data_IF_612668511994
#
_entry.id   IF_612668511994
#
_cell.length_a   1.000
_cell.length_b   1.000
_cell.length_c   1.000
_cell.angle_alpha   90.00
_cell.angle_beta   90.00
_cell.angle_gamma   90.00
#
_symmetry.space_group_name_H-M   'P 1'
#
loop_
_entity.id
_entity.type
_entity.pdbx_description
1 polymer ?
#
# COMPACT_ATOMS: atom_id res chain seq x y z
N UNK A 1 16.75 34.01 23.64
CA UNK A 1 16.96 34.66 22.32
C UNK A 1 17.20 33.70 21.30
N UNK A 2 16.31 33.27 20.66
CA UNK A 2 16.44 32.21 19.85
C UNK A 2 16.45 32.72 18.62
N UNK A 3 17.79 31.79 17.57
CA UNK A 3 18.20 31.51 16.02
C UNK A 3 17.36 31.23 15.51
N UNK A 4 16.99 31.81 14.56
CA UNK A 4 16.41 31.30 13.24
C UNK A 4 17.47 30.76 12.40
N UNK A 5 17.30 29.85 11.65
CA UNK A 5 17.82 29.06 10.97
C UNK A 5 16.77 29.11 9.42
N UNK A 6 17.33 29.59 8.52
CA UNK A 6 16.64 29.60 7.15
C UNK A 6 17.75 28.65 6.19
N UNK A 7 17.01 27.79 5.79
CA UNK A 7 17.21 27.24 4.56
C UNK A 7 17.44 27.48 3.37
N UNK A 8 18.13 27.06 2.48
CA UNK A 8 18.30 27.70 1.11
C UNK A 8 17.91 26.65 0.26
N UNK A 9 17.35 26.94 -1.31
CA UNK A 9 16.66 26.33 -1.95
C UNK A 9 17.81 26.27 -3.31
N UNK A 10 18.39 25.48 -3.90
CA UNK A 10 18.99 25.58 -5.23
C UNK A 10 18.70 24.67 -5.93
N UNK A 11 18.24 25.20 -7.55
CA UNK A 11 17.80 25.17 -8.55
C UNK A 11 18.47 24.69 -9.47
N UNK A 12 18.85 23.42 -9.90
CA UNK A 12 19.70 22.86 -11.30
C UNK A 12 18.74 22.78 -12.12
N UNK A 13 18.28 23.08 -13.08
CA UNK A 13 18.23 22.62 -14.55
C UNK A 13 18.80 21.46 -15.27
N UNK A 14 18.33 20.94 -16.61
CA UNK A 14 18.78 20.79 -17.64
C UNK A 14 18.02 19.12 -17.74
N UNK A 15 17.42 18.64 -18.92
CA UNK A 15 18.12 19.44 -20.27
C UNK A 15 17.72 17.82 -21.27
N UNK A 16 17.23 17.97 -22.29
CA UNK A 16 17.01 17.14 -24.04
C UNK A 16 17.62 16.36 -23.60
N UNK A 17 17.08 14.87 -24.08
CA UNK A 17 17.68 13.86 -24.80
C UNK A 17 16.38 13.40 -26.12
N UNK A 18 16.88 13.81 -27.66
CA UNK A 18 16.92 13.50 -28.00
C UNK A 18 16.05 12.11 -28.77
N UNK A 19 15.29 11.51 -28.92
CA UNK A 19 14.25 10.02 -29.90
C UNK A 19 15.01 10.04 -31.26
N UNK A 20 15.79 9.01 -31.56
CA UNK A 20 16.26 8.91 -32.87
C UNK A 20 15.29 7.49 -33.67
N UNK A 21 14.04 7.95 -34.30
CA UNK A 21 13.52 6.48 -35.21
C UNK A 21 14.60 6.28 -35.94
N UNK A 22 13.78 4.59 -36.23
CA UNK A 22 13.63 4.01 -37.25
C UNK A 22 14.51 2.92 -37.88
N UNK A 23 13.19 2.06 -38.36
CA UNK A 23 13.19 0.86 -39.13
C UNK A 23 13.95 -0.28 -39.34
N UNK A 24 13.08 -1.61 -39.05
CA UNK A 24 13.80 -2.77 -39.53
C UNK A 24 12.19 -3.81 -39.71
N UNK A 25 11.30 -3.52 -41.02
CA UNK A 25 10.38 -4.40 -41.54
C UNK A 25 11.09 -5.22 -42.96
N UNK A 26 10.82 -6.60 -42.11
CA UNK A 26 11.54 -7.65 -43.30
C UNK A 26 10.09 -8.70 -43.32
N UNK A 27 9.85 -8.51 -44.64
CA UNK A 27 8.80 -9.39 -45.18
C UNK A 27 9.01 -10.55 -44.96
N UNK A 28 7.44 -11.64 -44.83
CA UNK A 28 7.27 -13.15 -45.07
C UNK A 28 6.43 -13.05 -46.19
N UNK A 29 6.60 -14.38 -46.67
CA UNK A 29 5.66 -14.53 -48.11
C UNK A 29 4.38 -15.35 -47.54
N UNK A 30 3.41 -15.20 -48.55
CA UNK A 30 2.20 -15.85 -48.74
C UNK A 30 2.46 -17.27 -49.66
N UNK A 31 2.17 -18.56 -49.47
CA UNK A 31 1.54 -19.38 -50.30
C UNK A 31 0.39 -20.49 -49.57
N UNK A 32 -0.40 -20.90 -49.78
CA UNK A 32 -1.85 -21.63 -50.34
C UNK A 32 -1.94 -22.89 -49.50
N UNK A 33 -2.80 -23.28 -49.17
CA UNK A 33 -4.01 -24.35 -48.97
C UNK A 33 -3.63 -25.27 -48.86
N UNK A 34 -4.20 -26.35 -48.14
CA UNK A 34 -5.09 -27.28 -48.22
C UNK A 34 -5.40 -28.04 -47.02
N UNK A 35 -7.08 -28.55 -46.87
CA UNK A 35 -7.47 -29.26 -46.17
C UNK A 35 -7.10 -30.53 -46.08
N UNK A 36 -7.06 -31.51 -45.03
CA UNK A 36 -7.63 -32.81 -45.23
C UNK A 36 -7.42 -33.05 -43.55
N UNK A 37 -8.94 -34.07 -42.93
CA UNK A 37 -9.04 -34.39 -42.18
C UNK A 37 -8.48 -35.98 -41.92
N UNK A 38 -8.31 -35.68 -40.47
CA UNK A 38 -7.69 -37.14 -39.67
C UNK A 38 -8.05 -37.10 -38.43
N UNK A 39 -9.05 -38.10 -38.42
CA UNK A 39 -8.95 -38.38 -36.52
C UNK A 39 -8.49 -39.00 -35.92
N UNK A 40 -7.92 -38.23 -34.65
CA UNK A 40 -7.34 -39.38 -33.82
C UNK A 40 -7.38 -38.15 -32.31
N UNK A 41 -6.57 -38.60 -31.03
CA UNK A 41 -7.64 -39.66 -29.90
C UNK A 41 -7.71 -38.04 -28.98
N UNK A 42 -8.86 -38.79 -28.09
CA UNK A 42 -9.26 -38.05 -26.76
C UNK A 42 -7.92 -37.76 -26.19
N UNK A 43 -7.68 -36.68 -26.17
CA UNK A 43 -6.43 -35.70 -24.92
C UNK A 43 -7.36 -35.77 -23.91
N UNK A 44 -7.23 -36.30 -22.47
CA UNK A 44 -7.56 -36.33 -21.16
C UNK A 44 -6.72 -34.95 -20.97
N UNK A 45 -8.26 -34.27 -20.42
CA UNK A 45 -8.11 -32.76 -19.68
C UNK A 45 -7.01 -33.05 -19.07
N UNK A 46 -6.24 -31.73 -19.34
CA UNK A 46 -5.43 -31.50 -17.80
C UNK A 46 -5.89 -30.76 -16.88
N UNK A 47 -5.64 -31.99 -15.63
CA UNK A 47 -6.34 -31.42 -14.48
C UNK A 47 -5.98 -30.22 -13.88
N UNK A 48 -7.65 -29.31 -13.95
CA UNK A 48 -7.70 -28.16 -13.62
C UNK A 48 -7.00 -27.50 -12.19
N UNK A 49 -5.87 -27.02 -11.96
CA UNK A 49 -5.55 -26.58 -11.27
C UNK A 49 -6.28 -25.97 -10.22
N UNK A 50 -6.89 -26.06 -9.35
CA UNK A 50 -8.04 -25.76 -8.56
C UNK A 50 -7.63 -24.12 -8.51
N UNK A 51 -8.42 -23.54 -8.59
CA UNK A 51 -8.13 -21.68 -8.03
C UNK A 51 -8.68 -21.58 -7.32
N UNK A 52 -7.73 -21.93 -5.68
CA UNK A 52 -8.35 -21.46 -4.52
C UNK A 52 -9.31 -20.55 -5.02
N UNK A 53 -10.40 -20.24 -4.82
CA UNK A 53 -11.31 -19.26 -4.62
C UNK A 53 -11.07 -18.78 -3.41
N UNK A 54 -10.40 -17.56 -2.97
CA UNK A 54 -10.63 -16.83 -2.14
C UNK A 54 -11.91 -16.42 -2.28
N UNK A 55 -12.51 -17.06 -1.26
CA UNK A 55 -13.76 -16.64 -0.54
C UNK A 55 -13.40 -15.24 0.28
N UNK A 56 -13.67 -13.86 -0.39
CA UNK A 56 -13.92 -12.73 0.24
C UNK A 56 -14.88 -12.76 1.47
N UNK A 57 -14.30 -12.58 2.18
CA UNK A 57 -15.45 -12.55 3.19
C UNK A 57 -16.52 -11.77 3.75
N UNK A 58 -17.62 -12.14 3.80
CA UNK A 58 -18.47 -10.93 4.27
C UNK A 58 -18.25 -9.75 4.97
N UNK A 59 -18.56 -8.60 4.34
CA UNK A 59 -18.00 -7.24 4.96
C UNK A 59 -16.78 -6.77 4.38
N UNK A 60 -16.01 -7.55 3.25
CA UNK A 60 -14.85 -7.50 2.80
C UNK A 60 -14.97 -6.99 0.96
N UNK A 61 -14.12 -6.42 0.79
CA UNK A 61 -13.25 -6.27 -0.75
C UNK A 61 -12.36 -6.67 -1.08
N UNK A 62 -12.25 -7.32 -2.41
CA UNK A 62 -11.24 -7.68 -3.03
C UNK A 62 -10.66 -6.65 -4.10
N UNK A 63 -9.28 -6.54 -4.19
CA UNK A 63 -8.81 -5.49 -5.10
C UNK A 63 -7.67 -6.58 -5.24
N UNK A 64 -7.41 -6.12 -7.19
CA UNK A 64 -6.65 -7.13 -8.01
C UNK A 64 -6.08 -6.37 -9.27
N UNK A 65 -4.75 -6.19 -9.25
CA UNK A 65 -4.06 -5.67 -10.45
C UNK A 65 -2.94 -6.42 -10.90
N UNK A 66 -3.06 -6.46 -12.13
CA UNK A 66 -2.71 -7.62 -12.82
C UNK A 66 -1.13 -6.85 -12.80
N UNK A 67 -1.13 -5.61 -13.30
CA UNK A 67 0.22 -5.13 -13.07
C UNK A 67 1.05 -4.64 -12.44
N UNK A 68 0.91 -4.53 -11.27
CA UNK A 68 1.24 -4.83 -9.64
C UNK A 68 1.33 -6.25 -9.30
N UNK A 69 0.52 -7.16 -9.94
CA UNK A 69 0.97 -8.61 -9.63
C UNK A 69 0.55 -9.32 -8.20
N UNK A 70 -0.42 -8.24 -7.97
CA UNK A 70 -1.26 -9.27 -6.56
C UNK A 70 -2.46 -8.38 -6.35
N UNK A 71 -2.92 -9.46 -5.87
CA UNK A 71 -4.67 -8.96 -5.12
C UNK A 71 -4.69 -9.17 -3.56
N UNK A 72 -5.48 -8.69 -2.81
CA UNK A 72 -5.56 -8.29 -1.45
C UNK A 72 -7.03 -7.79 -0.78
N UNK A 73 -7.57 -8.51 0.03
CA UNK A 73 -8.48 -8.16 0.99
C UNK A 73 -8.95 -6.93 1.47
N UNK A 74 -9.71 -5.99 1.83
CA UNK A 74 -9.71 -4.87 2.40
C UNK A 74 -11.22 -5.19 3.03
N UNK A 75 -11.25 -4.65 4.26
CA UNK A 75 -12.73 -3.80 4.58
C UNK A 75 -13.46 -3.03 3.82
N UNK A 76 -14.89 -3.38 3.76
CA UNK A 76 -15.82 -2.62 3.37
C UNK A 76 -15.87 -1.06 3.92
N UNK A 77 -15.44 -1.23 5.68
CA UNK A 77 -15.97 0.06 6.31
C UNK A 77 -14.78 -0.48 7.18
N UNK A 78 -13.78 1.27 8.03
CA UNK A 78 -13.63 0.70 9.44
C UNK A 78 -13.96 1.82 10.38
N UNK A 79 -13.58 1.52 11.69
CA UNK A 79 -14.07 2.99 12.37
C UNK A 79 -12.83 3.85 12.12
N UNK A 80 -12.96 5.10 12.33
CA UNK A 80 -11.59 6.24 12.48
C UNK A 80 -12.22 6.86 13.34
N UNK A 81 -11.39 7.61 14.13
CA UNK A 81 -12.16 8.43 15.13
C UNK A 81 -12.50 9.68 14.62
N UNK A 82 -11.90 10.16 13.81
CA UNK A 82 -12.10 11.54 12.70
C UNK A 82 -13.36 10.73 11.73
N UNK A 83 -14.02 9.94 12.25
CA UNK A 83 -15.67 9.43 11.39
C UNK A 83 -16.57 9.89 11.01
N UNK A 84 -16.86 10.98 11.98
CA UNK A 84 -17.89 11.76 12.22
C UNK A 84 -17.85 12.99 13.03
N UNK A 85 -18.75 13.93 13.31
CA UNK A 85 -18.79 14.56 14.63
C UNK A 85 -19.91 14.71 14.99
N UNK A 86 -19.64 14.84 16.37
CA UNK A 86 -20.99 15.35 17.35
C UNK A 86 -21.37 17.27 18.01
N UNK A 87 -22.45 17.34 17.92
CA UNK A 87 -22.28 18.58 18.76
C UNK A 87 -22.81 18.40 19.93
N UNK A 88 -21.60 18.66 21.04
CA UNK A 88 -21.68 18.75 22.36
C UNK A 88 -22.15 20.52 22.78
N UNK A 89 -22.70 20.48 24.18
CA UNK A 89 -23.00 22.10 24.72
C UNK A 89 -21.94 21.98 26.18
N UNK A 90 -21.01 22.83 25.98
CA UNK A 90 -20.28 22.78 27.15
C UNK A 90 -20.42 24.15 27.71
N UNK A 91 -21.12 24.11 29.34
CA UNK A 91 -21.80 25.56 29.81
C UNK A 91 -22.76 26.17 28.65
N UNK A 92 -22.36 27.69 28.56
CA UNK A 92 -23.23 28.72 27.40
C UNK A 92 -22.77 27.97 26.09
N UNK A 93 -21.64 27.48 25.55
CA UNK A 93 -21.14 27.29 24.25
C UNK A 93 -21.12 25.87 23.59
N UNK A 94 -21.57 26.00 22.43
CA UNK A 94 -22.01 24.60 21.81
C UNK A 94 -20.46 24.37 20.73
N UNK A 95 -19.79 23.64 20.70
CA UNK A 95 -19.10 22.87 19.61
C UNK A 95 -19.21 21.16 19.26
N UNK A 96 -18.59 21.38 18.03
CA UNK A 96 -18.38 20.18 17.28
C UNK A 96 -17.00 19.50 17.86
N UNK A 97 -17.32 18.13 18.00
CA UNK A 97 -16.41 17.59 18.74
C UNK A 97 -16.40 16.23 18.09
N UNK A 98 -15.01 15.58 17.39
CA UNK A 98 -14.54 14.33 16.86
C UNK A 98 -15.36 13.49 17.48
N UNK A 99 -16.40 11.85 16.69
CA UNK A 99 -16.71 11.07 16.99
C UNK A 99 -16.53 10.26 16.37
N UNK A 100 -15.90 8.73 16.83
CA UNK A 100 -15.56 7.96 15.78
C UNK A 100 -16.21 7.19 15.10
N UNK A 101 -15.97 6.67 14.23
CA UNK A 101 -17.72 6.10 13.10
C UNK A 101 -16.78 5.59 12.26
N UNK A 102 -17.90 4.40 11.83
CA UNK A 102 -17.78 3.84 10.60
C UNK A 102 -17.91 4.48 9.36
N UNK A 103 -16.24 4.56 8.56
CA UNK A 103 -16.52 5.15 7.20
C UNK A 103 -16.16 4.03 6.34
N UNK A 104 -16.33 4.29 4.79
CA UNK A 104 -16.21 3.20 3.84
C UNK A 104 -14.41 3.64 3.55
N UNK A 105 -13.73 1.77 3.07
CA UNK A 105 -12.33 2.14 2.38
C UNK A 105 -11.91 2.21 0.87
N UNK A 106 -11.45 3.15 0.58
CA UNK A 106 -11.03 3.35 -0.86
C UNK A 106 -9.64 2.67 -1.14
N UNK A 107 -9.75 2.02 -2.46
CA UNK A 107 -8.16 1.84 -2.55
C UNK A 107 -7.49 3.52 -3.93
N UNK A 108 -6.25 3.54 -3.79
CA UNK A 108 -6.05 4.67 -4.80
C UNK A 108 -4.92 4.15 -5.25
N UNK A 109 -4.88 3.96 -6.40
CA UNK A 109 -4.07 3.38 -7.61
C UNK A 109 -2.74 4.12 -7.56
N UNK A 110 -1.61 4.35 -7.76
CA UNK A 110 -0.42 4.98 -7.70
C UNK A 110 0.93 4.36 -8.73
N UNK A 111 1.18 4.93 -9.26
CA UNK A 111 2.53 4.25 -10.37
C UNK A 111 3.15 3.05 -10.15
N UNK A 112 3.27 2.97 -8.77
CA UNK A 112 4.11 2.16 -8.08
C UNK A 112 3.89 1.08 -7.19
N UNK A 113 2.24 1.46 -6.68
CA UNK A 113 1.95 0.97 -5.80
C UNK A 113 -0.17 1.39 -5.64
N UNK A 114 -0.40 1.11 -4.59
CA UNK A 114 -1.75 1.54 -3.99
C UNK A 114 -1.54 2.15 -2.18
N UNK A 115 -2.62 3.28 -2.33
CA UNK A 115 -3.00 3.30 -0.56
C UNK A 115 -4.02 2.63 -0.65
N UNK A 116 -4.24 2.25 0.72
CA UNK A 116 -5.52 1.87 1.33
C UNK A 116 -5.64 3.08 2.58
N UNK A 117 -6.76 3.09 2.07
CA UNK A 117 -6.87 4.14 3.58
C UNK A 117 -9.04 5.03 3.16
N UNK A 118 -9.41 5.64 4.74
CA UNK A 118 -10.50 5.41 4.25
C UNK A 118 -10.98 6.54 3.00
N UNK A 119 -12.26 6.59 2.26
CA UNK A 119 -12.54 7.25 1.66
C UNK A 119 -13.06 8.99 2.11
N UNK A 120 -13.26 9.51 2.87
CA UNK A 120 -12.95 10.52 3.51
C UNK A 120 -12.54 10.57 5.43
N UNK A 121 -12.49 11.65 5.77
CA UNK A 121 -12.43 12.18 7.24
C UNK A 121 -13.36 12.90 7.55
N UNK A 122 -13.27 13.63 8.91
CA UNK A 122 -14.38 14.71 8.97
C UNK A 122 -13.20 15.59 9.74
N UNK A 123 -13.22 16.69 9.45
CA UNK A 123 -12.17 17.96 10.24
C UNK A 123 -13.20 18.93 10.56
N UNK A 124 -12.66 19.10 11.84
CA UNK A 124 -13.24 20.48 13.00
C UNK A 124 -13.54 22.26 11.71
N UNK A 125 -13.94 22.96 11.82
CA UNK A 125 -14.04 24.22 11.50
C UNK A 125 -14.58 25.42 12.58
N UNK A 126 -14.27 26.85 11.83
CA UNK A 126 -14.75 27.79 12.26
C UNK A 126 -14.27 27.77 14.02
N UNK A 127 -12.94 27.66 14.29
CA UNK A 127 -11.99 28.24 15.53
C UNK A 127 -13.06 28.70 16.59
N UNK A 128 -12.96 28.58 17.20
CA UNK A 128 -13.57 30.15 19.09
C UNK A 128 -12.85 30.26 19.96
N UNK A 129 -11.90 30.80 20.28
CA UNK A 129 -11.32 30.68 21.53
C UNK A 129 -12.26 31.68 22.69
N UNK A 130 -12.87 30.81 23.86
CA UNK A 130 -13.06 31.62 25.05
C UNK A 130 -12.65 31.42 25.90
N UNK A 131 -11.97 32.11 26.79
CA UNK A 131 -11.76 31.42 28.14
C UNK A 131 -10.37 30.53 28.12
N UNK A 132 -9.58 30.72 27.06
CA UNK A 132 -8.72 29.64 26.68
C UNK A 132 -8.84 28.23 26.29
N UNK A 133 -10.40 27.93 25.84
CA UNK A 133 -10.98 26.91 25.42
C UNK A 133 -11.60 27.06 24.03
N UNK A 134 -11.29 26.21 23.04
CA UNK A 134 -11.04 26.01 21.38
C UNK A 134 -12.50 25.22 21.60
N UNK A 135 -13.18 26.27 20.45
CA UNK A 135 -14.65 25.52 20.26
C UNK A 135 -14.85 25.44 19.00
N UNK A 136 -15.56 24.72 18.21
CA UNK A 136 -15.30 24.49 16.52
C UNK A 136 -17.13 24.74 16.45
N UNK A 137 -17.32 25.78 15.04
CA UNK A 137 -18.39 25.98 14.86
C UNK A 137 -19.35 25.22 13.82
N UNK A 138 -18.20 24.51 12.74
CA UNK A 138 -18.44 23.54 12.04
C UNK A 138 -17.37 22.17 12.33
N UNK A 139 -18.23 20.90 11.18
CA UNK A 139 -17.54 19.86 10.71
C UNK A 139 -17.87 19.52 9.72
N UNK A 140 -16.60 19.46 8.64
CA UNK A 140 -17.07 19.38 7.36
C UNK A 140 -16.23 17.98 6.80
N UNK A 141 -17.04 16.81 5.97
CA UNK A 141 -16.52 15.80 5.24
C UNK A 141 -15.43 16.06 4.36
N UNK A 142 -14.20 15.95 4.64
CA UNK A 142 -12.84 16.05 3.76
C UNK A 142 -12.89 14.37 3.22
N UNK A 143 -12.53 14.30 1.61
CA UNK A 143 -12.29 13.33 0.94
C UNK A 143 -11.05 13.02 1.12
N UNK A 144 -10.66 11.82 1.09
CA UNK A 144 -9.06 11.23 0.97
C UNK A 144 -9.08 11.49 -0.59
N UNK A 145 -7.69 11.97 -1.16
CA UNK A 145 -7.02 11.88 -2.38
C UNK A 145 -5.95 11.27 -2.36
N UNK A 146 -5.51 10.82 -3.59
CA UNK A 146 -3.79 10.03 -4.16
C UNK A 146 -2.97 11.49 -3.38
N UNK A 147 -3.27 13.04 -4.25
CA UNK A 147 -2.09 13.48 -3.90
C UNK A 147 -2.18 13.97 -1.81
N UNK A 148 -3.08 13.97 -1.15
CA UNK A 148 -2.96 14.02 0.16
C UNK A 148 -2.40 12.66 0.68
N UNK A 149 -2.68 11.44 0.10
CA UNK A 149 -1.87 10.75 1.06
C UNK A 149 -0.62 10.21 0.54
N UNK A 150 -0.21 11.04 -0.40
CA UNK A 150 1.14 11.01 -0.64
C UNK A 150 1.78 12.04 0.22
N UNK A 151 1.58 12.64 1.02
CA UNK A 151 1.71 13.67 2.30
C UNK A 151 1.87 12.94 3.65
N UNK A 152 0.49 12.66 3.84
CA UNK A 152 0.42 12.01 5.06
C UNK A 152 0.13 10.83 4.94
N UNK A 153 0.91 10.60 5.98
CA UNK A 153 1.34 8.59 6.06
C UNK A 153 0.56 8.03 7.33
N UNK A 154 -1.18 8.55 6.67
CA UNK A 154 -1.72 7.78 7.79
C UNK A 154 -2.63 6.86 7.27
N UNK A 155 -2.12 6.19 6.15
CA UNK A 155 -2.67 5.48 5.42
C UNK A 155 -1.89 4.13 5.05
N UNK A 156 -2.17 2.58 4.82
CA UNK A 156 -1.33 2.07 4.20
C UNK A 156 -0.79 2.33 2.74
N UNK A 157 0.70 2.00 2.75
CA UNK A 157 0.96 2.40 1.31
C UNK A 157 1.88 1.27 1.19
N UNK A 158 1.02 0.44 0.04
CA UNK A 158 1.80 -0.97 -0.43
C UNK A 158 2.90 -1.08 -1.67
N UNK A 159 3.89 -0.49 -1.88
CA UNK A 159 4.80 -0.19 -2.56
C UNK A 159 4.78 -1.51 -3.52
N UNK A 160 4.43 -1.69 -4.95
CA UNK A 160 5.13 -2.51 -5.83
C UNK A 160 6.58 -2.53 -6.81
N UNK A 161 7.22 -2.74 -6.70
CA UNK A 161 8.56 -3.02 -7.13
C UNK A 161 9.09 -4.44 -8.03
N UNK A 162 9.70 -4.13 -9.09
CA UNK A 162 10.25 -5.60 -9.98
C UNK A 162 11.56 -5.96 -9.02
N UNK A 163 12.03 -6.95 -8.80
CA UNK A 163 12.58 -7.47 -8.00
C UNK A 163 13.03 -8.91 -8.88
N UNK A 164 14.25 -8.96 -9.67
CA UNK A 164 14.44 -9.96 -10.39
C UNK A 164 14.72 -11.31 -9.55
N UNK A 165 16.04 -11.25 -8.69
CA UNK A 165 17.00 -11.78 -7.87
C UNK A 165 17.31 -11.74 -6.43
N UNK A 166 17.40 -12.09 -6.21
CA UNK A 166 18.11 -11.95 -4.07
C UNK A 166 18.63 -11.17 -4.51
N UNK A 167 20.07 -11.06 -5.53
CA UNK A 167 20.52 -10.08 -5.15
C UNK A 167 20.38 -8.54 -5.62
N UNK A 168 18.91 -8.79 -6.30
CA UNK A 168 18.33 -7.27 -6.20
C UNK A 168 17.24 -7.26 -5.29
N UNK A 169 17.19 -8.46 -4.32
CA UNK A 169 16.68 -8.20 -2.92
C UNK A 169 17.05 -7.02 -2.09
N UNK A 170 18.49 -7.66 -2.00
CA UNK A 170 19.77 -7.11 -1.13
C UNK A 170 19.77 -5.61 -1.57
N UNK A 171 19.84 -5.45 -2.63
CA UNK A 171 20.08 -3.80 -3.63
C UNK A 171 19.03 -3.20 -2.97
N UNK A 172 17.52 -3.77 -3.08
CA UNK A 172 16.42 -3.47 -2.61
C UNK A 172 16.05 -2.69 -1.47
N UNK A 173 16.70 -3.81 -0.24
CA UNK A 173 16.82 -3.45 0.85
C UNK A 173 17.47 -2.22 1.56
N UNK A 174 19.01 -2.69 1.12
CA UNK A 174 19.41 -1.31 1.25
C UNK A 174 19.10 -0.14 0.72
N UNK A 175 18.63 0.26 -0.68
CA UNK A 175 17.94 1.33 -1.25
C UNK A 175 16.59 1.84 -0.32
N UNK A 176 15.80 1.60 -0.02
CA UNK A 176 14.88 1.43 0.74
C UNK A 176 14.63 2.32 2.78
N UNK A 177 15.86 1.62 3.44
CA UNK A 177 15.82 0.76 4.48
C UNK A 177 16.98 1.40 4.99
N UNK A 178 18.24 1.73 3.93
CA UNK A 178 19.99 2.10 4.34
C UNK A 178 20.42 1.22 4.25
N UNK A 179 22.17 1.55 3.46
CA UNK A 179 22.90 0.61 3.37
C UNK A 179 23.41 -0.08 4.31
N UNK A 180 23.23 0.51 5.63
CA UNK A 180 23.64 -1.01 6.76
C UNK A 180 22.40 -1.92 6.93
N UNK A 181 21.64 -2.25 5.93
CA UNK A 181 20.11 -2.78 6.54
C UNK A 181 20.32 -4.16 5.07
N UNK A 182 20.12 -5.42 5.53
CA UNK A 182 20.32 -6.95 4.99
C UNK A 182 19.24 -7.65 4.86
N UNK A 183 18.95 -8.74 3.92
CA UNK A 183 18.31 -9.14 3.42
C UNK A 183 18.67 -10.93 4.50
N UNK A 184 17.42 -10.90 5.23
CA UNK A 184 17.26 -11.58 6.68
C UNK A 184 16.93 -12.82 6.31
N UNK A 185 16.08 -13.32 7.23
CA UNK A 185 15.18 -15.10 6.90
C UNK A 185 14.49 -14.64 6.41
N UNK A 186 13.91 -15.12 5.39
CA UNK A 186 12.40 -15.72 4.19
C UNK A 186 12.08 -16.40 4.90
N UNK A 187 10.56 -16.27 5.63
CA UNK A 187 9.61 -17.25 5.66
C UNK A 187 8.14 -17.11 4.43
N UNK A 188 8.45 -18.15 4.17
CA UNK A 188 7.12 -18.68 3.16
C UNK A 188 6.21 -18.59 3.87
N UNK A 189 5.75 -18.00 3.28
CA UNK A 189 3.30 -17.90 3.94
C UNK A 189 2.70 -19.36 4.13
N UNK A 190 2.29 -19.43 5.34
CA UNK A 190 1.43 -20.79 5.08
C UNK A 190 0.06 -20.80 3.89
N UNK A 191 -0.08 -19.87 3.72
CA UNK A 191 -1.24 -19.79 2.71
C UNK A 191 -0.82 -19.43 1.53
N UNK A 192 0.20 -19.64 1.19
CA UNK A 192 1.14 -19.34 -0.43
C UNK A 192 2.72 -19.67 -0.20
N UNK A 193 3.26 -20.59 -0.75
CA UNK A 193 4.48 -21.32 -0.69
C UNK A 193 4.95 -20.51 -1.16
N UNK A 194 4.67 -19.97 -2.38
CA UNK A 194 4.99 -18.57 -2.83
C UNK A 194 5.62 -17.50 -2.81
N UNK A 195 5.28 -16.86 -1.67
CA UNK A 195 5.55 -15.64 -1.41
C UNK A 195 5.94 -15.91 0.34
N UNK A 196 7.10 -14.99 0.22
CA UNK A 196 8.21 -14.73 1.07
C UNK A 196 8.06 -13.92 2.04
N UNK A 197 7.53 -13.87 3.14
CA UNK A 197 7.72 -12.76 4.36
C UNK A 197 9.37 -12.80 4.96
N UNK A 198 9.61 -11.50 3.95
CA UNK A 198 11.04 -11.04 4.40
C UNK A 198 11.73 -9.98 5.90
N UNK A 199 12.08 -10.95 6.51
CA UNK A 199 13.28 -9.87 7.39
C UNK A 199 14.09 -9.25 6.81
N UNK A 200 14.04 -7.63 7.65
CA UNK A 200 15.41 -7.28 6.99
C UNK A 200 16.05 -7.03 8.79
N UNK A 201 17.14 -7.47 8.05
CA UNK A 201 18.05 -7.39 9.63
C UNK A 201 19.32 -6.25 9.23
N UNK A 202 19.43 -5.49 10.59
CA UNK A 202 20.23 -4.28 10.82
C UNK A 202 21.72 -4.89 11.04
N UNK A 203 22.47 -3.31 10.99
CA UNK A 203 24.55 -3.81 11.39
C UNK A 203 24.23 -4.30 12.78
N UNK A 204 23.31 -4.28 13.41
CA UNK A 204 23.75 -4.63 14.89
C UNK A 204 24.64 -3.39 15.59
N UNK A 205 24.62 -1.95 15.39
CA UNK A 205 25.35 -0.49 15.66
C UNK A 205 23.82 -0.18 16.75
N UNK A 206 23.78 1.17 17.13
CA UNK A 206 23.17 1.82 18.05
C UNK A 206 22.80 2.72 17.09
N UNK A 207 21.71 3.52 17.51
CA UNK A 207 20.50 4.50 16.90
C UNK A 207 21.70 5.80 16.11
N UNK A 208 22.28 6.04 16.75
CA UNK A 208 23.12 7.26 16.63
C UNK A 208 24.30 6.95 15.45
N UNK A 209 24.67 5.35 14.98
CA UNK A 209 25.43 4.95 14.43
C UNK A 209 25.06 4.30 13.19
N UNK A 210 23.85 3.07 13.23
CA UNK A 210 23.15 2.31 12.77
C UNK A 210 23.03 3.04 11.14
N UNK A 211 23.76 2.82 9.83
CA UNK A 211 23.23 2.84 8.46
C UNK A 211 21.83 1.96 8.67
N UNK A 212 20.91 1.00 9.34
CA UNK A 212 19.57 0.87 8.87
C UNK A 212 18.67 1.22 10.34
N UNK A 213 18.71 2.53 9.98
CA UNK A 213 17.37 2.82 10.89
C UNK A 213 16.19 2.44 10.96
N UNK A 214 15.88 1.14 10.73
CA UNK A 214 14.68 0.85 10.71
C UNK A 214 14.35 1.14 12.18
N UNK A 215 13.27 1.69 12.57
CA UNK A 215 12.38 2.04 13.61
C UNK A 215 10.30 0.96 13.28
N UNK A 216 10.96 -0.10 13.89
CA UNK A 216 10.05 -1.24 13.32
C UNK A 216 8.63 -1.10 13.02
N UNK A 217 7.91 -2.23 12.21
CA UNK A 217 6.93 -2.60 11.67
C UNK A 217 6.41 -1.39 10.43
N UNK A 218 7.08 -2.50 9.30
CA UNK A 218 6.98 -2.55 8.16
C UNK A 218 6.19 -4.70 7.53
N UNK A 219 5.77 -4.21 5.95
CA UNK A 219 5.68 -5.46 6.01
C UNK A 219 6.88 -6.06 4.61
N UNK A 220 7.42 -6.53 4.59
CA UNK A 220 8.18 -6.93 3.11
C UNK A 220 7.45 -8.34 2.73
N UNK A 221 7.45 -8.48 1.60
CA UNK A 221 6.49 -9.57 0.78
C UNK A 221 7.89 -9.61 -0.37
N UNK A 222 8.44 -10.78 -0.76
CA UNK A 222 9.06 -10.88 -1.58
C UNK A 222 8.46 -12.39 -2.22
N UNK A 223 8.00 -11.96 -3.80
CA UNK A 223 7.89 -13.38 -5.01
C UNK A 223 8.56 -14.18 -5.86
N UNK A 224 9.50 -14.52 -6.16
CA UNK A 224 10.56 -14.96 -6.85
C UNK A 224 9.86 -14.65 -8.07
N UNK A 225 8.68 -15.78 -8.45
CA UNK A 225 7.99 -16.66 -9.47
C UNK A 225 7.53 -15.19 -10.28
N UNK A 226 6.77 -14.42 -9.70
CA UNK A 226 6.76 -12.84 -9.69
C UNK A 226 7.67 -11.81 -10.37
N UNK A 227 8.69 -11.96 -9.71
CA UNK A 227 10.34 -11.46 -9.93
C UNK A 227 9.57 -9.73 -9.08
N UNK A 228 9.00 -10.11 -7.67
CA UNK A 228 8.13 -8.73 -7.33
C UNK A 228 8.47 -8.67 -5.91
N UNK A 229 8.35 -7.78 -5.78
CA UNK A 229 8.85 -7.00 -3.84
C UNK A 229 7.47 -6.19 -3.75
N UNK A 230 6.93 -6.36 -2.38
CA UNK A 230 5.81 -5.64 -1.89
C UNK A 230 6.34 -5.00 -0.53
N UNK A 231 5.90 -3.95 -0.53
CA UNK A 231 6.04 -3.26 1.26
C UNK A 231 5.25 -2.57 1.49
N UNK A 232 4.69 -2.81 2.75
CA UNK A 232 4.25 -1.49 3.41
C UNK A 232 4.75 -1.06 4.69
N UNK A 233 3.78 0.18 4.90
CA UNK A 233 4.73 0.68 6.48
C UNK A 233 3.10 0.61 7.36
N UNK A 234 3.32 -0.06 8.29
CA UNK A 234 1.93 -0.33 9.24
C UNK A 234 2.05 0.66 10.05
N UNK A 235 3.33 1.27 10.83
CA UNK A 235 3.33 1.98 11.67
C UNK A 235 3.04 1.42 13.16
N UNK A 236 3.64 2.36 14.23
CA UNK A 236 3.47 2.03 15.46
C UNK A 236 1.84 1.03 15.88
N UNK A 237 0.92 1.79 15.42
CA UNK A 237 -0.41 1.08 15.64
C UNK A 237 -0.91 0.62 14.57
N UNK A 238 -2.31 0.14 14.83
CA UNK A 238 -3.30 -0.33 13.40
C UNK A 238 -3.82 0.60 12.94
N UNK A 239 -4.10 0.65 12.09
CA UNK A 239 -4.34 1.13 10.38
C UNK A 239 -6.20 1.01 10.21
N UNK A 240 -6.68 0.08 11.06
CA UNK A 240 -7.90 -0.02 10.17
C UNK A 240 -8.48 -1.01 11.45
N UNK A 241 -9.13 0.07 12.42
CA UNK A 241 -9.75 -0.53 13.69
C UNK A 241 -11.45 -1.06 13.02
N UNK A 242 -11.64 -2.23 13.49
CA UNK A 242 -13.07 -2.76 13.66
C UNK A 242 -14.14 -2.54 14.36
N UNK A 243 -13.85 -1.43 15.35
CA UNK A 243 -14.73 -1.40 16.34
C UNK A 243 -14.32 -0.13 16.77
N UNK A 244 -15.43 1.02 17.13
CA UNK A 244 -15.54 2.48 18.12
C UNK A 244 -14.23 2.68 18.64
N UNK A 245 -13.90 1.77 19.76
CA UNK A 245 -12.85 1.62 20.93
C UNK A 245 -11.34 1.08 20.05
N UNK A 246 -10.97 0.78 19.07
CA UNK A 246 -10.33 0.60 18.16
C UNK A 246 -9.76 -0.64 19.09
N UNK A 247 -10.19 -1.58 19.94
CA UNK A 247 -9.66 -3.05 20.55
C UNK A 247 -9.51 -4.33 19.79
N UNK A 248 -10.02 -3.95 18.31
CA UNK A 248 -9.92 -5.02 17.15
C UNK A 248 -9.47 -3.98 16.02
N UNK A 249 -8.49 -4.62 15.38
CA UNK A 249 -8.05 -4.36 13.77
C UNK A 249 -7.90 -5.47 12.89
N UNK A 250 -8.31 -4.65 11.71
CA UNK A 250 -7.78 -5.47 10.43
C UNK A 250 -6.96 -5.62 9.87
N UNK A 251 -5.87 -5.13 10.07
CA UNK A 251 -4.46 -5.17 9.49
C UNK A 251 -3.70 -6.27 9.79
N UNK A 252 -4.25 -7.42 10.39
CA UNK A 252 -3.79 -9.01 10.76
C UNK A 252 -3.85 -8.98 9.21
N UNK A 253 -5.44 -9.13 9.55
CA UNK A 253 -6.15 -10.08 8.62
C UNK A 253 -6.26 -9.58 6.74
N UNK A 254 -5.97 -8.56 6.68
CA UNK A 254 -5.94 -7.89 5.37
C UNK A 254 -4.40 -8.49 5.17
N UNK A 255 -3.27 -8.35 5.83
CA UNK A 255 -2.09 -8.90 5.73
C UNK A 255 -1.84 -10.38 5.14
N UNK A 256 -2.50 -11.02 5.69
CA UNK A 256 -2.85 -12.29 5.89
C UNK A 256 -3.45 -12.80 4.22
N UNK A 257 -4.27 -11.78 3.87
CA UNK A 257 -4.93 -11.76 2.61
C UNK A 257 -4.21 -11.50 1.15
N UNK A 258 -3.04 -11.54 1.12
CA UNK A 258 -2.31 -10.53 -0.01
C UNK A 258 -1.83 -12.14 -0.65
N UNK A 259 -2.27 -11.82 -2.21
CA UNK A 259 -1.93 -13.11 -3.19
C UNK A 259 -1.22 -12.54 -4.44
N UNK A 260 -0.04 -13.16 -4.79
CA UNK A 260 0.69 -12.77 -6.08
C UNK A 260 -0.28 -13.36 -7.03
N UNK A 261 -0.24 -12.13 -8.35
CA UNK A 261 -0.89 -13.13 -9.36
C UNK A 261 0.38 -13.17 -10.68
N UNK A 262 0.15 -14.28 -11.44
CA UNK A 262 1.34 -14.73 -12.08
C UNK A 262 0.95 -14.79 -13.47
#
# INVERSE_FOLDING_TARGET
>A
MIIFGAFLLVIIGGGLFAILTKEGGGTAVSTNTVADKVTRPQIIDPEETQIENNLVPEGWKSYSNADLKFSINYPKNVFVHQGSCEKITEGSETSYRPKPAAVPIKIFEDTDGIFIAPEFIYELSDPKTINNVTYFGGCEKKSNTLSGLKVEQISWHIQAKTVPTKEDLETFVQTQFGAGCSVGTMTSTPANNKVYDVRVEGDGLEMPETLCGINYIYVLKYVPDAKMVYTYKLGQAYSFAKDSGGSEYYDEEMNQSFHPIF
#
